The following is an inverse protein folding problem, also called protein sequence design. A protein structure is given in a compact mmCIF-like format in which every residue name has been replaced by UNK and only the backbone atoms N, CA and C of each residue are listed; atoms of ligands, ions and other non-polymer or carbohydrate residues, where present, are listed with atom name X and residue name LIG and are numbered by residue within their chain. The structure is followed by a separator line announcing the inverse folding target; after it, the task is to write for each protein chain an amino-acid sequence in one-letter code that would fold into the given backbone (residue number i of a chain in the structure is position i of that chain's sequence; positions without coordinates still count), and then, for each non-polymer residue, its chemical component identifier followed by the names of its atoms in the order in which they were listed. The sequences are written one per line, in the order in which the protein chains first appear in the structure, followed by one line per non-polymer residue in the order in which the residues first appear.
data_IF_924341404766
#
_entry.id   IF_924341404766
#
_cell.length_a   1.000
_cell.length_b   1.000
_cell.length_c   1.000
_cell.angle_alpha   90.00
_cell.angle_beta   90.00
_cell.angle_gamma   90.00
#
_symmetry.space_group_name_H-M   'P 1'
#
loop_
_entity.id
_entity.type
_entity.pdbx_description
1 polymer ?
#
# COMPACT_ATOMS: atom_id res chain seq x y z
N UNK A 1 -3.27 -15.62 -20.72
CA UNK A 1 -1.95 -15.61 -20.20
C UNK A 1 -2.11 -14.07 -19.49
N UNK A 2 -2.31 -14.65 -17.99
CA UNK A 2 -2.41 -12.95 -17.46
C UNK A 2 -1.35 -12.25 -17.27
N UNK A 3 -1.25 -10.92 -17.80
CA UNK A 3 0.02 -9.82 -18.21
C UNK A 3 0.10 -9.29 -17.03
N UNK A 4 0.86 -9.82 -16.09
CA UNK A 4 1.40 -8.98 -14.58
C UNK A 4 2.11 -7.79 -15.01
N UNK A 5 2.10 -6.49 -14.77
CA UNK A 5 3.16 -5.29 -15.49
C UNK A 5 3.53 -4.38 -14.10
N UNK A 6 3.19 -4.51 -13.44
CA UNK A 6 3.40 -4.25 -11.84
C UNK A 6 3.51 -5.34 -10.74
N UNK A 7 4.43 -5.05 -9.38
CA UNK A 7 4.44 -5.83 -8.52
C UNK A 7 4.42 -4.33 -7.48
N UNK A 8 3.85 -5.20 -5.94
CA UNK A 8 4.47 -4.21 -5.09
C UNK A 8 4.61 -5.20 -3.82
N UNK A 9 5.57 -4.52 -3.31
CA UNK A 9 6.85 -5.32 -2.19
C UNK A 9 6.29 -4.94 -0.74
N UNK A 10 5.96 -6.16 0.49
CA UNK A 10 5.80 -5.12 1.08
C UNK A 10 7.26 -4.78 2.04
N UNK A 11 7.85 -3.70 2.25
CA UNK A 11 8.94 -3.59 2.76
C UNK A 11 8.79 -3.25 4.72
N UNK A 12 7.88 -2.62 5.15
CA UNK A 12 7.94 -1.97 6.50
C UNK A 12 6.91 -2.07 6.93
N UNK A 13 6.83 -2.48 8.04
CA UNK A 13 5.30 -2.29 9.44
C UNK A 13 6.23 -1.08 10.69
N UNK A 14 5.17 -0.28 10.69
CA UNK A 14 5.36 0.93 12.03
C UNK A 14 6.57 1.21 11.38
N UNK A 15 7.39 1.47 12.78
CA UNK A 15 8.91 1.98 12.92
C UNK A 15 9.85 0.85 13.21
N UNK A 16 9.44 -0.57 13.18
CA UNK A 16 10.73 -1.55 13.84
C UNK A 16 10.39 -2.57 13.07
N UNK A 17 9.44 -3.03 12.51
CA UNK A 17 9.82 -4.11 11.36
C UNK A 17 9.99 -3.93 10.00
N UNK A 18 11.13 -4.79 9.35
CA UNK A 18 11.46 -4.61 7.86
C UNK A 18 11.12 -5.84 7.49
N UNK A 19 10.38 -6.19 6.32
CA UNK A 19 10.00 -7.66 5.66
C UNK A 19 11.39 -8.24 5.26
N UNK A 20 11.20 -9.28 5.84
CA UNK A 20 12.69 -10.42 5.75
C UNK A 20 12.77 -10.89 3.88
N UNK A 21 11.66 -10.68 3.09
CA UNK A 21 12.21 -11.17 1.84
C UNK A 21 11.72 -10.02 1.07
N UNK A 22 12.25 -8.88 1.91
CA UNK A 22 12.13 -7.55 0.65
C UNK A 22 13.34 -7.68 -0.11
N UNK A 23 14.28 -7.64 0.30
CA UNK A 23 15.57 -7.59 -0.90
C UNK A 23 15.66 -8.46 -1.48
N UNK A 24 15.36 -9.61 -1.08
CA UNK A 24 15.22 -10.99 -2.22
C UNK A 24 14.28 -10.63 -3.58
N UNK A 25 13.01 -10.24 -2.72
CA UNK A 25 11.96 -10.48 -3.64
C UNK A 25 12.41 -8.69 -4.76
N UNK A 26 12.93 -8.06 -4.08
CA UNK A 26 13.38 -6.76 -5.19
C UNK A 26 14.60 -7.04 -5.86
N UNK A 27 15.83 -8.09 -5.52
CA UNK A 27 16.65 -8.57 -6.20
C UNK A 27 16.58 -9.09 -7.40
N UNK A 28 15.20 -9.92 -7.37
CA UNK A 28 14.67 -10.86 -8.08
C UNK A 28 13.28 -10.06 -9.93
N UNK A 29 13.22 -8.85 -9.08
CA UNK A 29 12.22 -8.10 -9.99
C UNK A 29 13.28 -7.29 -10.75
N UNK A 30 14.40 -6.98 -10.36
CA UNK A 30 15.10 -5.81 -11.18
C UNK A 30 16.07 -6.86 -12.41
N UNK A 31 15.59 -7.81 -12.41
CA UNK A 31 15.74 -8.81 -13.76
C UNK A 31 14.35 -8.58 -14.88
N UNK A 32 13.55 -8.17 -14.37
CA UNK A 32 12.48 -8.12 -14.87
C UNK A 32 11.58 -6.75 -15.39
N UNK A 33 10.80 -6.87 -16.70
CA UNK A 33 10.43 -5.26 -17.06
C UNK A 33 9.31 -4.77 -16.00
N UNK A 34 8.76 -5.47 -14.99
CA UNK A 34 7.98 -5.07 -14.13
C UNK A 34 8.85 -3.96 -13.00
N UNK A 35 7.00 -2.91 -13.31
CA UNK A 35 7.66 -1.65 -12.41
C UNK A 35 7.07 -2.34 -11.02
N UNK A 36 7.98 -1.87 -10.38
CA UNK A 36 8.32 -2.12 -8.77
C UNK A 36 7.27 -0.59 -7.87
N UNK A 37 6.37 -1.24 -6.78
CA UNK A 37 6.38 -0.12 -5.87
C UNK A 37 6.56 -0.82 -4.22
N UNK A 38 6.32 0.31 -3.30
CA UNK A 38 6.53 -0.59 -2.17
C UNK A 38 5.50 -0.43 -1.25
N UNK A 39 5.33 -0.95 -0.08
CA UNK A 39 4.34 -0.92 0.97
C UNK A 39 4.58 -0.72 1.79
N UNK A 40 4.05 0.26 3.21
CA UNK A 40 4.30 0.42 4.41
C UNK A 40 3.32 0.35 5.07
N UNK A 41 3.17 -0.84 5.69
CA UNK A 41 2.15 -0.99 6.74
C UNK A 41 1.61 0.28 7.95
N UNK A 42 0.65 0.91 8.12
CA UNK A 42 0.70 2.14 8.67
C UNK A 42 0.56 1.11 10.37
N UNK A 43 1.55 1.94 11.49
CA UNK A 43 0.86 1.98 12.47
C UNK A 43 0.17 2.65 13.60
N UNK A 44 -0.81 2.56 14.03
CA UNK A 44 -1.55 3.36 15.27
C UNK A 44 -0.79 3.51 16.46
N UNK A 45 0.37 2.86 16.44
CA UNK A 45 0.90 3.06 18.03
C UNK A 45 2.08 4.30 17.92
N UNK A 46 2.64 4.25 16.55
CA UNK A 46 3.96 5.09 16.45
C UNK A 46 3.53 5.93 15.53
N UNK A 47 4.75 7.54 15.89
CA UNK A 47 4.58 8.83 15.52
C UNK A 47 4.57 8.54 13.84
N UNK A 48 4.50 9.44 13.29
CA UNK A 48 4.65 9.55 11.90
C UNK A 48 5.66 9.56 11.57
N UNK A 49 6.82 10.69 12.13
CA UNK A 49 8.35 11.22 12.18
C UNK A 49 9.35 9.77 12.38
N UNK A 50 8.45 8.87 13.39
CA UNK A 50 9.60 7.28 13.82
C UNK A 50 9.25 6.59 12.51
N UNK A 51 8.46 6.47 12.00
CA UNK A 51 7.66 5.45 10.99
C UNK A 51 8.52 6.03 9.45
N UNK A 52 8.56 7.62 8.74
CA UNK A 52 9.28 7.72 7.95
C UNK A 52 10.80 7.57 8.41
N UNK A 53 11.15 7.81 9.81
CA UNK A 53 13.04 7.64 9.88
C UNK A 53 13.13 5.95 9.79
N UNK A 54 12.14 5.03 10.50
CA UNK A 54 12.59 3.37 9.86
C UNK A 54 12.48 3.45 8.58
N UNK A 55 11.30 3.89 7.55
CA UNK A 55 11.06 3.52 6.28
C UNK A 55 12.53 3.90 5.30
N UNK A 56 12.97 4.93 5.81
CA UNK A 56 13.87 5.79 4.95
C UNK A 56 15.28 5.22 5.27
N UNK A 57 15.20 4.84 6.65
CA UNK A 57 16.51 3.97 6.71
C UNK A 57 16.82 2.30 5.84
N UNK A 58 15.64 1.84 5.66
CA UNK A 58 15.84 1.01 4.48
C UNK A 58 15.01 0.62 3.45
N UNK A 59 14.52 1.78 3.01
CA UNK A 59 14.33 2.14 1.63
C UNK A 59 14.70 3.34 0.98
N UNK A 60 15.45 3.02 0.09
CA UNK A 60 16.07 4.31 -0.30
C UNK A 60 15.03 4.78 -1.59
N UNK A 61 15.03 6.15 -1.48
CA UNK A 61 14.35 7.05 -2.39
C UNK A 61 14.03 6.88 -3.60
N UNK A 62 14.99 6.10 -4.46
CA UNK A 62 14.52 5.87 -5.74
C UNK A 62 14.30 4.30 -5.88
N UNK A 63 14.22 3.29 -4.76
CA UNK A 63 13.20 2.40 -5.21
C UNK A 63 12.64 1.87 -6.09
N UNK A 64 11.45 2.05 -5.91
CA UNK A 64 10.51 2.32 -6.84
C UNK A 64 10.28 3.31 -7.95
N UNK A 65 9.74 2.80 -9.18
CA UNK A 65 9.24 3.44 -10.21
C UNK A 65 7.67 3.73 -9.95
N UNK A 66 6.66 2.85 -8.83
CA UNK A 66 5.46 3.35 -8.53
C UNK A 66 4.98 4.33 -7.50
N UNK A 67 4.09 4.80 -6.94
CA UNK A 67 3.65 5.75 -6.31
C UNK A 67 3.95 4.58 -4.68
N UNK A 68 4.28 5.03 -3.68
CA UNK A 68 4.10 4.74 -2.49
C UNK A 68 2.76 4.65 -2.02
N UNK A 69 3.06 2.98 -1.41
CA UNK A 69 1.46 3.00 -0.81
C UNK A 69 1.71 2.71 0.41
N UNK A 70 0.61 3.47 1.68
CA UNK A 70 0.12 3.10 3.10
C UNK A 70 -0.63 2.19 3.22
N UNK A 71 -0.22 1.11 3.81
CA UNK A 71 -1.73 0.43 3.98
C UNK A 71 -2.09 0.75 5.26
N UNK A 72 -3.17 1.01 5.41
CA UNK A 72 -4.16 0.87 6.61
C UNK A 72 -4.95 -0.50 7.04
N UNK A 73 -4.97 -0.66 7.81
CA UNK A 73 -5.54 -2.01 8.53
C UNK A 73 -5.42 -1.82 10.02
N UNK A 74 -7.07 -3.02 10.75
CA UNK A 74 -7.18 -3.01 12.19
C UNK A 74 -5.86 -3.91 12.10
N UNK A 75 -5.78 -4.08 13.26
CA UNK A 75 -5.02 -5.31 13.71
C UNK A 75 -4.63 -4.87 15.29
N UNK A 76 -4.75 -6.78 15.96
CA UNK A 76 -4.36 -6.48 17.32
C UNK A 76 -5.99 -5.75 18.25
N UNK A 77 -5.35 -5.04 19.05
CA UNK A 77 -6.38 -4.32 19.68
C UNK A 77 -6.83 -2.87 19.03
N UNK A 78 -6.18 -2.86 17.83
CA UNK A 78 -7.02 -1.35 16.96
C UNK A 78 -7.80 -1.77 16.22
N UNK A 79 -8.90 -2.29 16.44
CA UNK A 79 -9.97 -2.22 15.94
C UNK A 79 -10.89 -1.36 15.71
N UNK A 80 -12.32 -1.80 15.18
CA UNK A 80 -13.03 -0.88 14.43
C UNK A 80 -13.75 0.32 15.91
N UNK A 81 -14.10 -0.57 16.43
CA UNK A 81 -14.66 0.14 18.11
C UNK A 81 -13.14 0.77 18.94
N UNK A 82 -12.10 0.54 18.94
CA UNK A 82 -10.93 1.07 19.77
C UNK A 82 -10.16 1.84 19.06
N UNK A 83 -9.98 1.72 17.81
CA UNK A 83 -9.01 2.82 16.63
C UNK A 83 -9.51 4.62 16.84
N UNK A 84 -8.88 5.29 17.74
CA UNK A 84 -9.23 7.12 18.17
C UNK A 84 -8.92 7.50 16.39
N UNK A 85 -10.01 8.03 15.34
CA UNK A 85 -9.68 8.84 14.47
C UNK A 85 -9.53 9.70 14.41
N UNK A 86 -9.77 10.54 15.63
CA UNK A 86 -9.24 12.22 15.72
C UNK A 86 -8.11 11.99 15.62
N UNK A 87 -7.32 10.77 16.77
CA UNK A 87 -5.68 10.40 16.64
C UNK A 87 -4.95 10.45 15.29
N UNK A 88 -5.70 9.15 15.16
CA UNK A 88 -5.27 8.25 14.11
C UNK A 88 -5.17 9.01 12.54
N UNK A 89 -6.05 9.50 12.22
CA UNK A 89 -6.32 10.34 10.99
C UNK A 89 -5.15 11.34 10.62
N UNK A 90 -5.50 12.32 11.83
CA UNK A 90 -4.04 13.45 11.60
C UNK A 90 -2.27 12.78 11.62
N UNK A 91 -2.16 11.94 12.48
CA UNK A 91 -1.14 10.91 12.72
C UNK A 91 -0.82 10.86 10.60
N UNK A 92 -1.86 9.84 10.41
CA UNK A 92 -1.68 9.44 9.13
C UNK A 92 -1.73 10.08 7.89
N UNK A 93 -2.10 12.04 8.05
CA UNK A 93 -2.32 12.55 7.00
C UNK A 93 -0.88 13.00 7.12
N UNK A 94 -0.21 13.13 8.25
CA UNK A 94 0.98 13.80 8.30
C UNK A 94 2.12 12.59 7.92
N UNK A 95 2.32 11.22 7.77
CA UNK A 95 2.80 10.14 7.55
C UNK A 95 2.76 10.35 5.89
N UNK A 96 1.82 10.57 5.27
CA UNK A 96 1.47 10.98 3.49
C UNK A 96 2.16 12.07 3.43
N UNK A 97 2.14 13.35 3.94
CA UNK A 97 3.50 14.79 3.46
C UNK A 97 4.95 13.96 3.60
N UNK A 98 5.12 13.25 5.01
CA UNK A 98 6.22 13.27 4.70
C UNK A 98 6.90 12.16 3.94
N UNK A 99 6.29 10.83 3.53
CA UNK A 99 6.23 9.88 2.69
C UNK A 99 6.63 10.73 1.16
N UNK A 100 5.32 11.34 0.71
CA UNK A 100 5.28 11.89 -0.54
C UNK A 100 6.49 12.80 -0.98
N UNK A 101 6.94 13.77 0.24
CA UNK A 101 8.17 14.66 0.36
C UNK A 101 9.46 13.66 -0.16
N UNK A 102 9.68 12.70 1.07
CA UNK A 102 11.05 12.00 0.37
C UNK A 102 11.11 11.17 -0.41
N UNK A 103 9.91 10.69 -0.51
CA UNK A 103 10.27 9.86 -2.52
C UNK A 103 9.69 10.37 -3.23
N UNK A 104 9.53 11.74 -3.24
CA UNK A 104 8.92 12.42 -4.01
C UNK A 104 7.93 12.36 -5.38
N UNK A 105 7.12 11.61 -4.94
CA UNK A 105 5.73 10.95 -5.80
C UNK A 105 4.87 11.15 -4.66
N UNK A 106 3.38 11.10 -5.18
CA UNK A 106 2.18 11.03 -4.37
C UNK A 106 2.13 9.50 -4.03
N UNK A 107 1.22 9.39 -2.69
CA UNK A 107 0.79 8.19 -1.83
C UNK A 107 -0.08 7.54 -2.08
N UNK A 108 -0.23 6.33 -2.07
CA UNK A 108 -1.66 5.73 -2.24
C UNK A 108 -1.96 5.50 -0.81
N UNK A 109 -2.94 5.53 -0.68
CA UNK A 109 -3.90 4.33 0.54
C UNK A 109 -4.42 3.61 0.26
N UNK A 110 -3.85 2.02 0.83
CA UNK A 110 -4.44 0.61 0.43
C UNK A 110 -5.24 0.33 2.13
N UNK A 111 -6.36 0.17 1.69
CA UNK A 111 -7.72 0.24 2.77
C UNK A 111 -8.94 -0.48 2.33
N UNK A 112 -9.63 -1.00 3.07
CA UNK A 112 -10.67 -1.33 2.91
C UNK A 112 -11.79 0.09 2.87
N UNK A 113 -12.93 -0.63 2.32
CA UNK A 113 -14.19 0.76 1.84
C UNK A 113 -14.22 1.13 3.83
N UNK A 114 -14.97 0.34 4.32
CA UNK A 114 -15.27 0.65 5.82
C UNK A 114 -14.09 1.78 6.16
N UNK A 115 -12.71 1.59 6.42
CA UNK A 115 -11.62 2.44 6.62
C UNK A 115 -11.74 3.86 5.95
N UNK A 116 -11.68 3.33 4.88
CA UNK A 116 -11.81 4.95 3.93
C UNK A 116 -12.84 5.51 3.96
N UNK A 117 -14.26 5.33 4.54
CA UNK A 117 -15.33 6.53 5.05
C UNK A 117 -14.88 7.25 5.81
N UNK A 118 -13.63 7.08 7.02
CA UNK A 118 -13.06 7.06 8.10
C UNK A 118 -12.56 8.03 7.94
N UNK A 119 -11.67 8.50 6.77
CA UNK A 119 -10.63 9.04 6.27
C UNK A 119 -11.02 10.43 5.40
N UNK A 120 -11.31 9.53 4.16
CA UNK A 120 -12.18 10.54 2.99
C UNK A 120 -13.52 11.54 3.13
N UNK A 121 -13.89 12.49 3.06
CA UNK A 121 -12.62 13.55 3.01
C UNK A 121 -12.07 14.01 4.41
N UNK A 122 -12.46 12.98 5.73
CA UNK A 122 -12.35 14.29 6.62
C UNK A 122 -10.47 14.39 7.06
N UNK A 123 -10.16 13.32 6.96
CA UNK A 123 -8.10 13.55 7.38
C UNK A 123 -7.55 13.50 5.76
N UNK A 124 -7.73 12.66 4.66
CA UNK A 124 -7.07 12.18 3.60
C UNK A 124 -8.26 12.76 1.97
N UNK A 125 -7.47 13.99 2.07
CA UNK A 125 -8.26 14.78 1.09
C UNK A 125 -7.89 14.61 -0.56
N UNK A 126 -6.42 14.19 -0.91
CA UNK A 126 -5.86 14.42 -2.12
C UNK A 126 -5.26 12.97 -2.57
N UNK A 127 -4.90 12.49 -1.46
CA UNK A 127 -4.42 10.80 -1.63
C UNK A 127 -5.38 9.94 -2.92
N UNK A 128 -5.39 9.12 -3.26
CA UNK A 128 -6.04 8.00 -3.94
C UNK A 128 -5.86 7.11 -3.38
N UNK A 129 -6.85 6.49 -3.40
CA UNK A 129 -7.29 5.26 -2.99
C UNK A 129 -6.75 3.62 -3.51
N UNK A 130 -6.32 2.50 -2.90
CA UNK A 130 -6.44 1.04 -3.30
C UNK A 130 -7.54 0.26 -2.27
N UNK A 131 -8.07 -0.08 -2.74
CA UNK A 131 -9.25 -0.86 -2.14
C UNK A 131 -9.14 -2.39 -1.92
N UNK A 132 -9.20 -2.94 -1.07
CA UNK A 132 -9.17 -4.01 -0.54
C UNK A 132 -10.79 -4.38 -0.81
N UNK A 133 -11.09 -4.82 -1.71
CA UNK A 133 -12.76 -5.63 -1.55
C UNK A 133 -13.49 -6.60 -2.49
N UNK A 134 -13.71 -7.56 -2.17
CA UNK A 134 -13.70 -8.78 -2.57
C UNK A 134 -14.63 -8.22 -4.13
N UNK A 135 -14.95 -7.98 -4.10
CA UNK A 135 -16.65 -6.98 -5.48
C UNK A 135 -15.80 -6.21 -6.52
N UNK A 136 -15.79 -6.94 -7.72
CA UNK A 136 -16.05 -5.81 -8.83
C UNK A 136 -16.79 -4.48 -9.02
N UNK A 137 -16.63 -3.61 -8.27
CA UNK A 137 -17.57 -2.32 -8.45
C UNK A 137 -16.84 -1.36 -9.24
N UNK A 138 -17.49 -0.35 -9.96
CA UNK A 138 -17.31 0.83 -10.57
C UNK A 138 -16.75 1.94 -9.28
N UNK A 139 -16.10 2.37 -9.30
CA UNK A 139 -15.60 3.09 -8.35
C UNK A 139 -15.28 4.82 -8.98
N UNK A 140 -15.25 5.87 -7.96
CA UNK A 140 -14.92 7.00 -8.78
C UNK A 140 -12.99 7.07 -8.73
N UNK A 141 -12.61 8.00 -9.23
CA UNK A 141 -11.29 8.59 -9.74
C UNK A 141 -10.66 9.11 -8.65
N UNK A 142 -11.04 8.58 -7.38
CA UNK A 142 -10.02 9.00 -6.39
C UNK A 142 -9.59 7.57 -5.85
N UNK A 143 -10.54 6.77 -6.71
CA UNK A 143 -9.80 4.88 -6.56
C UNK A 143 -9.10 4.61 -7.24
N UNK A 144 -7.83 4.00 -7.12
CA UNK A 144 -7.09 3.98 -8.51
C UNK A 144 -6.89 2.34 -8.50
N UNK A 145 -6.67 1.31 -7.52
CA UNK A 145 -6.66 0.48 -7.53
C UNK A 145 -7.91 -0.47 -6.63
N UNK A 146 -8.10 -1.82 -7.06
CA UNK A 146 -8.83 -2.31 -6.41
C UNK A 146 -8.47 -3.81 -6.33
N UNK A 147 -8.32 -4.52 -5.25
CA UNK A 147 -7.64 -5.86 -5.38
C UNK A 147 -9.09 -6.77 -4.72
N UNK A 148 -9.39 -7.43 -5.78
CA UNK A 148 -10.59 -8.14 -6.10
C UNK A 148 -10.73 -9.80 -5.86
N UNK A 149 -8.88 -10.32 -5.51
CA UNK A 149 -8.91 -11.68 -4.91
C UNK A 149 -7.64 -11.07 -4.22
N UNK A 150 -7.79 -11.49 -2.64
CA UNK A 150 -6.31 -12.22 -2.18
C UNK A 150 -5.87 -13.19 -2.13
N UNK A 151 -6.28 -14.10 -2.51
CA UNK A 151 -5.50 -15.40 -2.99
C UNK A 151 -5.59 -16.19 -4.18
N UNK A 152 -5.72 -15.42 -5.36
CA UNK A 152 -5.26 -16.10 -6.33
C UNK A 152 -4.65 -17.13 -6.90
N UNK A 153 -4.95 -18.40 -7.88
CA UNK A 153 -3.99 -19.52 -7.71
C UNK A 153 -3.24 -19.06 -8.61
N UNK A 154 -2.22 -19.28 -9.03
CA UNK A 154 -1.06 -19.25 -10.20
C UNK A 154 -0.45 -20.59 -10.28
N UNK A 155 -0.69 -22.00 -10.93
CA UNK A 155 -0.38 -22.63 -11.53
C UNK A 155 1.23 -22.54 -12.25
N UNK A 156 2.21 -23.08 -11.52
CA UNK A 156 3.47 -23.01 -12.00
C UNK A 156 4.06 -24.35 -11.73
N UNK A 157 4.91 -24.84 -12.66
CA UNK A 157 5.34 -26.84 -12.51
C UNK A 157 5.70 -26.99 -11.60
N UNK A 158 6.20 -26.46 -10.42
CA UNK A 158 7.08 -26.73 -9.25
C UNK A 158 6.23 -26.20 -8.03
N UNK A 159 5.17 -25.13 -8.13
CA UNK A 159 3.97 -24.84 -7.01
C UNK A 159 2.91 -24.13 -6.97
N UNK A 160 2.14 -24.48 -6.42
CA UNK A 160 0.64 -23.52 -6.55
C UNK A 160 1.30 -22.40 -5.80
N UNK A 161 0.98 -21.24 -6.06
CA UNK A 161 1.39 -19.81 -5.70
C UNK A 161 -0.29 -19.01 -5.49
N UNK A 162 -0.38 -18.60 -4.55
CA UNK A 162 -1.47 -17.95 -3.99
C UNK A 162 -0.90 -15.90 -3.76
N UNK A 163 -1.47 -15.28 -4.20
CA UNK A 163 -1.33 -13.96 -4.40
C UNK A 163 -2.80 -13.09 -4.70
N UNK A 164 -2.42 -12.03 -3.92
CA UNK A 164 -3.22 -10.90 -3.51
C UNK A 164 -3.12 -10.41 -5.06
N UNK A 165 -4.01 -9.97 -6.18
CA UNK A 165 -4.58 -9.68 -7.53
C UNK A 165 -5.61 -8.43 -7.20
N UNK A 166 -4.97 -7.57 -7.58
CA UNK A 166 -5.59 -6.04 -8.35
C UNK A 166 -5.88 -5.66 -9.55
N UNK A 167 -6.76 -5.09 -10.16
CA UNK A 167 -6.71 -3.93 -11.05
C UNK A 167 -6.67 -2.33 -11.51
N UNK A 168 -6.54 -2.12 -12.13
CA UNK A 168 -6.31 -0.73 -12.24
C UNK A 168 -7.33 0.03 -12.34
N UNK A 169 -7.95 1.10 -12.01
CA UNK A 169 -8.96 1.39 -12.17
C UNK A 169 -9.08 3.46 -12.80
N UNK A 170 -8.58 2.71 -13.89
CA UNK A 170 -8.34 4.66 -14.53
C UNK A 170 -8.19 3.58 -16.20
N UNK A 171 -8.30 4.78 -16.67
CA UNK A 171 -7.92 4.35 -18.82
C UNK A 171 -6.26 4.48 -18.74
N UNK A 172 -5.85 3.55 -19.10
CA UNK A 172 -4.25 3.73 -19.98
C UNK A 172 -4.60 4.76 -21.05
N UNK A 173 -4.24 5.86 -20.62
CA UNK A 173 -3.16 6.87 -21.77
C UNK A 173 -2.42 5.63 -22.81
N UNK A 174 -3.01 5.28 -23.76
CA UNK A 174 -1.98 5.26 -24.83
C UNK A 174 -0.76 6.35 -25.31
#
# INVERSE_FOLDING_TARGET
KQHISFVYLNATTGATYFDDSFNTNYSRIQSTDLKVGIVHNFSFQKRPKAQLRFISQKVKSNTGQLPVVIRVSYYGDYNAKRVDWKKAGPDLADLVKLLANYYGQAVVIKTTPAIKRQLDPTYIKQSKFWLEEPQIKKHNRRVQFVEYDAEQKFKNDHSDLELPVSYFNGSQKT
#
